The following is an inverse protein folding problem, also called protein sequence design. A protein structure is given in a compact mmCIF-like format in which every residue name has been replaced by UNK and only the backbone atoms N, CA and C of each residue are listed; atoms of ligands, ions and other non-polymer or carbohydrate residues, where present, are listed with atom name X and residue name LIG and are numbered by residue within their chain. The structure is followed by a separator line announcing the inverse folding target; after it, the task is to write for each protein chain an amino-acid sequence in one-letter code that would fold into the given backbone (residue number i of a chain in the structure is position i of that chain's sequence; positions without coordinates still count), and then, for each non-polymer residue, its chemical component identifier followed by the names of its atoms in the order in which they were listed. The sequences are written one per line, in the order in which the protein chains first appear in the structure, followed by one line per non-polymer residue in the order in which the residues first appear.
data_IF_450421102858
#
_entry.id   IF_450421102858
#
_cell.length_a   1.000
_cell.length_b   1.000
_cell.length_c   1.000
_cell.angle_alpha   90.00
_cell.angle_beta   90.00
_cell.angle_gamma   90.00
#
_symmetry.space_group_name_H-M   'P 1'
#
loop_
_entity.id
_entity.type
_entity.pdbx_description
1 polymer ?
#
# COMPACT_ATOMS: atom_id res chain seq x y z
N UNK A 1 16.57 -33.92 -14.24
CA UNK A 1 16.30 -32.22 -13.50
C UNK A 1 15.02 -31.86 -13.44
N UNK A 2 14.25 -32.39 -12.27
CA UNK A 2 13.28 -31.82 -12.24
C UNK A 2 13.31 -30.74 -11.28
N UNK A 3 12.30 -29.02 -12.00
CA UNK A 3 12.85 -27.93 -11.12
C UNK A 3 11.37 -28.54 -9.95
N UNK A 4 11.98 -28.16 -8.66
CA UNK A 4 11.49 -28.08 -7.90
C UNK A 4 9.91 -26.92 -7.64
N UNK A 5 8.79 -26.97 -8.57
CA UNK A 5 7.84 -26.01 -8.19
C UNK A 5 7.09 -26.27 -6.83
N UNK A 6 7.39 -25.31 -6.07
CA UNK A 6 7.01 -25.00 -4.62
C UNK A 6 5.98 -25.04 -4.38
N UNK A 7 5.00 -26.65 -3.45
CA UNK A 7 4.03 -26.67 -3.31
C UNK A 7 3.36 -25.22 -2.84
N UNK A 8 1.99 -24.84 -3.05
CA UNK A 8 1.74 -23.80 -2.89
C UNK A 8 0.68 -23.52 -1.55
N UNK A 9 0.86 -24.35 -0.52
CA UNK A 9 0.33 -24.42 0.57
C UNK A 9 0.78 -24.28 2.26
N UNK A 10 1.92 -23.91 2.41
CA UNK A 10 2.35 -23.42 3.57
C UNK A 10 3.14 -21.96 3.34
N UNK A 11 1.84 -21.41 4.17
CA UNK A 11 2.70 -19.84 4.03
C UNK A 11 3.44 -19.99 5.50
N UNK A 12 4.85 -19.37 5.45
CA UNK A 12 5.62 -19.06 6.02
C UNK A 12 5.46 -17.66 6.91
N UNK A 13 5.77 -17.22 8.29
CA UNK A 13 5.72 -16.22 9.25
C UNK A 13 6.97 -15.45 8.99
N UNK A 14 7.42 -13.97 8.89
CA UNK A 14 8.85 -13.66 8.46
C UNK A 14 9.48 -13.14 9.70
N UNK A 15 10.30 -13.29 10.31
CA UNK A 15 10.56 -12.28 11.38
C UNK A 15 10.82 -10.77 10.85
N UNK A 16 11.57 -9.91 11.73
CA UNK A 16 11.79 -8.53 10.81
C UNK A 16 12.88 -8.59 10.47
N UNK A 17 13.73 -9.53 10.64
CA UNK A 17 14.89 -9.47 9.71
C UNK A 17 14.99 -9.95 8.58
N UNK A 18 14.32 -11.04 8.56
CA UNK A 18 14.08 -11.64 7.37
C UNK A 18 13.15 -10.78 6.08
N UNK A 19 12.07 -10.28 6.50
CA UNK A 19 11.27 -8.87 6.11
C UNK A 19 12.12 -8.05 5.76
N UNK A 20 13.35 -7.58 6.40
CA UNK A 20 13.84 -6.55 5.74
C UNK A 20 14.90 -7.19 4.51
N UNK A 21 15.29 -8.08 4.72
CA UNK A 21 16.16 -8.82 3.80
C UNK A 21 15.71 -9.36 2.59
N UNK A 22 14.26 -9.54 2.65
CA UNK A 22 13.50 -9.40 1.02
C UNK A 22 13.10 -8.14 0.65
N UNK A 23 12.73 -7.33 1.88
CA UNK A 23 13.18 -5.46 1.21
C UNK A 23 14.39 -5.33 -0.03
N UNK A 24 15.28 -5.76 1.08
CA UNK A 24 16.60 -5.14 0.44
C UNK A 24 16.95 -6.24 -1.05
N UNK A 25 16.42 -7.31 -0.92
CA UNK A 25 16.56 -7.97 -2.33
C UNK A 25 15.99 -7.72 -2.82
N UNK A 26 14.61 -7.47 -3.15
CA UNK A 26 13.69 -6.91 -4.09
C UNK A 26 14.15 -5.08 -4.51
N UNK A 27 14.73 -3.88 -3.34
CA UNK A 27 14.89 -3.16 -4.59
C UNK A 27 16.14 -3.13 -4.98
N UNK A 28 17.16 -4.09 -4.17
CA UNK A 28 18.57 -3.74 -4.90
C UNK A 28 19.06 -4.59 -5.97
N UNK A 29 19.10 -6.28 -6.17
CA UNK A 29 19.45 -7.23 -7.06
C UNK A 29 18.50 -7.39 -8.13
N UNK A 30 16.88 -7.17 -7.39
CA UNK A 30 15.95 -7.18 -8.97
C UNK A 30 15.77 -5.73 -9.24
N UNK A 31 15.89 -4.63 -8.78
CA UNK A 31 15.63 -3.44 -9.38
C UNK A 31 14.23 -3.03 -9.27
N UNK A 32 13.56 -3.67 -8.29
CA UNK A 32 12.16 -2.82 -7.91
C UNK A 32 12.29 -1.28 -7.15
N UNK A 33 11.72 -0.29 -8.21
CA UNK A 33 11.55 1.09 -6.69
C UNK A 33 10.65 0.70 -5.81
N UNK A 34 10.91 1.88 -4.71
CA UNK A 34 10.11 1.56 -3.60
C UNK A 34 8.76 2.45 -4.18
N UNK A 35 8.09 2.97 -4.84
CA UNK A 35 7.18 3.61 -5.99
C UNK A 35 6.66 2.16 -6.30
N UNK A 36 7.30 1.58 -7.05
CA UNK A 36 6.63 0.53 -7.67
C UNK A 36 5.86 -0.29 -6.83
N UNK A 37 6.97 -0.87 -5.33
CA UNK A 37 6.03 -1.93 -4.72
C UNK A 37 5.02 -1.07 -3.99
N UNK A 38 5.40 -0.13 -3.43
CA UNK A 38 4.16 0.62 -2.69
C UNK A 38 2.75 1.25 -3.18
N UNK A 39 3.06 1.18 -4.69
CA UNK A 39 1.52 1.26 -5.17
C UNK A 39 0.98 -0.83 -5.88
N UNK A 40 1.98 -1.05 -5.82
CA UNK A 40 0.99 -2.52 -5.66
C UNK A 40 0.82 -3.08 -3.98
N UNK A 41 1.46 -2.39 -3.04
CA UNK A 41 0.71 -2.76 -1.31
C UNK A 41 -0.50 -2.27 -1.35
N UNK A 42 -0.59 -0.82 -1.51
CA UNK A 42 -1.66 -0.47 -1.75
C UNK A 42 -2.60 -0.47 -2.45
N UNK A 43 -2.74 -1.13 -3.36
CA UNK A 43 -3.57 -1.86 -4.27
C UNK A 43 -4.17 -2.72 -3.37
N UNK A 44 -3.47 -4.10 -3.41
CA UNK A 44 -3.78 -4.93 -2.74
C UNK A 44 -4.09 -4.81 -1.35
N UNK A 45 -4.08 -3.77 -0.56
CA UNK A 45 -4.61 -3.42 0.28
C UNK A 45 -6.28 -2.60 0.21
N UNK A 46 -6.18 -1.93 -1.13
CA UNK A 46 -7.73 -1.26 -1.08
C UNK A 46 -8.79 -2.75 -1.87
N UNK A 47 -8.28 -3.90 -2.46
CA UNK A 47 -8.65 -4.56 -2.87
C UNK A 47 -9.32 -5.70 -1.88
N UNK A 48 -8.28 -5.75 -0.91
CA UNK A 48 -8.74 -6.78 0.41
C UNK A 48 -9.89 -6.09 1.34
N UNK A 49 -10.00 -5.05 1.14
CA UNK A 49 -11.05 -3.94 1.84
C UNK A 49 -12.28 -4.06 0.72
N UNK A 50 -12.19 -4.09 -0.42
CA UNK A 50 -13.35 -3.71 -1.23
C UNK A 50 -13.79 -5.57 -1.58
N UNK A 51 -13.26 -6.83 -1.07
CA UNK A 51 -13.64 -7.74 -0.90
C UNK A 51 -14.78 -8.00 0.28
N UNK A 52 -14.54 -7.77 1.46
CA UNK A 52 -14.92 -7.38 2.78
C UNK A 52 -15.89 -6.61 3.32
N UNK A 53 -15.53 -5.19 2.56
CA UNK A 53 -16.71 -3.80 2.17
C UNK A 53 -17.09 -3.73 1.38
N UNK A 54 -18.43 -4.07 1.54
CA UNK A 54 -18.98 -3.49 0.05
C UNK A 54 -19.18 -2.09 0.22
N UNK A 55 -18.77 -1.27 -0.68
CA UNK A 55 -19.16 0.30 -1.29
C UNK A 55 -20.41 0.93 -1.19
N UNK A 56 -21.72 0.29 -1.38
CA UNK A 56 -23.12 0.21 -0.97
C UNK A 56 -23.22 0.38 0.37
N UNK A 57 -22.82 -0.34 1.56
CA UNK A 57 -22.68 -0.44 3.12
C UNK A 57 -21.47 0.55 3.68
N UNK A 58 -20.71 0.25 2.81
CA UNK A 58 -19.25 1.13 3.80
C UNK A 58 -18.38 2.09 2.89
N UNK A 59 -19.17 2.84 2.54
CA UNK A 59 -18.29 3.84 1.41
C UNK A 59 -17.56 4.47 1.78
N UNK A 60 -17.35 5.13 3.34
CA UNK A 60 -16.87 6.16 4.13
C UNK A 60 -15.71 5.87 4.83
N UNK A 61 -14.43 6.14 4.67
CA UNK A 61 -13.30 5.16 4.86
C UNK A 61 -12.39 6.34 5.74
N UNK A 62 -11.47 6.35 6.68
CA UNK A 62 -10.82 6.91 7.05
C UNK A 62 -9.26 6.05 6.51
N UNK A 63 -8.22 6.72 6.11
CA UNK A 63 -6.82 6.69 6.42
C UNK A 63 -6.19 7.27 7.04
N UNK A 64 -5.65 6.56 8.21
CA UNK A 64 -4.59 6.95 8.79
C UNK A 64 -3.26 7.00 8.58
N UNK A 65 -2.66 7.91 7.75
CA UNK A 65 -1.04 7.72 7.39
C UNK A 65 -0.06 8.10 8.37
N UNK A 66 0.73 7.05 8.56
CA UNK A 66 2.24 7.76 9.36
C UNK A 66 3.28 8.04 8.29
N UNK A 67 4.61 8.82 8.78
CA UNK A 67 5.60 9.14 8.45
C UNK A 67 6.46 8.16 7.36
N UNK A 68 6.06 6.50 7.96
CA UNK A 68 6.88 5.67 7.16
C UNK A 68 6.48 5.25 5.58
N UNK A 69 6.58 4.52 5.30
CA UNK A 69 6.18 3.51 4.01
C UNK A 69 5.18 2.99 4.36
N UNK A 70 4.66 2.45 5.59
CA UNK A 70 3.29 1.84 5.38
C UNK A 70 2.56 3.56 5.61
N UNK A 71 2.37 4.55 5.95
CA UNK A 71 1.27 5.98 5.44
C UNK A 71 1.63 6.14 3.76
N UNK A 72 2.67 6.15 2.94
CA UNK A 72 2.98 6.05 1.75
C UNK A 72 1.78 4.68 1.03
N UNK A 73 1.98 3.48 1.67
CA UNK A 73 0.81 2.12 1.72
C UNK A 73 -0.80 2.32 1.47
N UNK A 74 -1.26 3.40 3.08
CA UNK A 74 -2.39 3.93 3.16
C UNK A 74 -2.76 5.03 2.01
N UNK A 75 -1.96 6.34 1.96
CA UNK A 75 -2.28 6.73 0.63
C UNK A 75 -2.58 6.18 -0.52
N UNK A 76 -1.89 5.24 -0.92
CA UNK A 76 -1.96 4.69 -2.17
C UNK A 76 -3.20 3.98 -1.95
N UNK A 77 -3.79 2.74 -1.23
CA UNK A 77 -4.90 2.65 -0.94
C UNK A 77 -5.89 3.36 -0.49
N UNK A 78 -5.85 4.68 0.43
CA UNK A 78 -7.23 5.46 -0.13
C UNK A 78 -7.31 6.03 -1.88
N UNK A 79 -6.12 6.19 -2.57
CA UNK A 79 -6.30 6.28 -4.03
C UNK A 79 -7.08 5.60 -4.59
N UNK A 80 -6.71 4.22 -4.43
CA UNK A 80 -7.53 2.98 -5.33
C UNK A 80 -9.09 3.05 -4.83
N UNK A 81 -8.76 3.54 -3.30
CA UNK A 81 -10.50 2.86 -2.55
C UNK A 81 -11.66 4.05 -3.31
N UNK A 82 -10.96 5.31 -3.09
CA UNK A 82 -11.91 6.27 -4.46
C UNK A 82 -12.31 5.83 -5.87
N UNK A 83 -11.05 5.27 -6.24
CA UNK A 83 -11.80 4.82 -7.57
C UNK A 83 -12.08 3.20 -7.34
N UNK A 84 -12.57 2.58 -6.41
CA UNK A 84 -13.67 1.69 -5.97
C UNK A 84 -15.07 2.00 -5.68
N UNK A 85 -15.39 3.19 -5.48
CA UNK A 85 -16.49 3.72 -5.27
C UNK A 85 -16.59 4.41 -3.72
N UNK A 86 -15.49 3.73 -3.11
CA UNK A 86 -15.56 4.97 -1.47
C UNK A 86 -15.36 6.10 -1.47
N UNK A 87 -15.28 6.76 -0.35
CA UNK A 87 -15.71 8.38 -0.10
C UNK A 87 -14.11 8.00 1.08
N UNK A 88 -12.75 8.12 1.02
CA UNK A 88 -12.07 7.89 1.66
C UNK A 88 -11.58 9.42 2.05
N UNK A 89 -11.22 9.51 2.96
CA UNK A 89 -10.57 10.25 3.82
C UNK A 89 -9.00 10.24 4.30
N UNK A 90 -8.31 10.98 4.00
CA UNK A 90 -6.89 10.83 4.10
C UNK A 90 -6.51 11.66 5.59
N UNK A 91 -6.11 11.17 6.61
CA UNK A 91 -5.27 12.17 7.87
C UNK A 91 -3.38 11.59 7.70
N UNK A 92 -3.25 12.88 7.25
CA UNK A 92 -1.46 12.54 7.28
C UNK A 92 -0.89 13.65 8.01
N UNK A 93 -0.72 13.61 9.77
CA UNK A 93 -0.63 14.85 10.34
C UNK A 93 0.99 15.07 10.09
N UNK A 94 1.87 13.70 9.87
CA UNK A 94 3.87 13.93 9.80
C UNK A 94 3.98 13.55 8.28
N UNK A 95 4.10 14.59 7.60
CA UNK A 95 4.26 14.52 6.19
C UNK A 95 5.97 14.35 6.26
N UNK A 96 6.34 13.33 5.20
CA UNK A 96 7.76 12.66 5.17
C UNK A 96 8.36 13.94 3.92
N UNK A 97 9.36 14.43 3.95
CA UNK A 97 9.88 16.08 3.08
C UNK A 97 10.59 14.98 2.05
N UNK A 98 10.16 13.82 1.18
CA UNK A 98 10.51 13.04 -0.06
C UNK A 98 9.48 13.50 -1.41
N UNK A 99 10.15 13.46 -2.18
CA UNK A 99 9.41 13.99 -3.58
C UNK A 99 8.14 12.51 -4.19
N UNK A 100 8.73 11.51 -4.17
CA UNK A 100 7.63 10.67 -3.73
C UNK A 100 6.45 10.86 -2.68
N UNK A 101 6.39 11.11 -1.43
CA UNK A 101 5.55 10.86 -0.73
C UNK A 101 4.24 12.34 -0.96
N UNK A 102 5.69 13.67 -1.70
CA UNK A 102 4.86 14.52 -1.93
C UNK A 102 3.62 14.59 -3.37
N UNK A 103 4.06 13.28 -4.09
CA UNK A 103 3.63 12.83 -5.46
C UNK A 103 2.31 12.11 -4.92
N UNK A 104 2.22 11.20 -3.96
CA UNK A 104 1.65 10.60 -3.45
C UNK A 104 -0.09 11.49 -3.27
N UNK A 105 0.33 12.44 -2.27
CA UNK A 105 -0.66 13.81 -1.29
C UNK A 105 -1.11 14.61 -2.73
N UNK A 106 -0.29 14.45 -3.82
CA UNK A 106 -1.18 15.43 -4.81
C UNK A 106 -1.90 14.21 -5.52
N UNK A 107 -1.38 12.99 -5.78
CA UNK A 107 -2.71 11.98 -6.45
C UNK A 107 -3.95 11.80 -5.57
N UNK A 108 -3.64 11.62 -4.00
CA UNK A 108 -4.89 11.44 -3.56
C UNK A 108 -5.62 12.80 -3.10
N UNK A 109 -4.71 14.16 -2.33
CA UNK A 109 -5.77 15.13 -2.59
C UNK A 109 -6.69 15.46 -2.91
N UNK A 110 -6.40 15.60 -5.07
CA UNK A 110 -7.55 15.67 -5.75
C UNK A 110 -9.11 15.05 -6.16
N UNK A 111 -8.90 13.94 -5.19
CA UNK A 111 -9.84 13.11 -5.00
C UNK A 111 -10.21 13.06 -3.69
N UNK A 112 -9.76 13.42 -2.91
CA UNK A 112 -9.85 12.84 -1.51
C UNK A 112 -9.84 14.03 -0.02
N UNK A 113 -10.39 14.08 0.85
CA UNK A 113 -9.85 14.94 1.32
C UNK A 113 -8.51 14.92 2.52
N UNK A 114 -7.64 15.99 2.32
CA UNK A 114 -7.04 15.15 3.31
C UNK A 114 -6.14 15.87 4.05
N UNK A 115 -6.20 15.64 5.37
CA UNK A 115 -5.94 16.67 6.71
C UNK A 115 -4.39 16.78 7.05
#
# INVERSE_FOLDING_TARGET
MESSVQNPASISYLTQREAAEVDETLMGPLGFSVDQLMELAGLSVATSIAEVCQPSEYNCVLAICGPGNNGGDGLVAAHHLYHFGYKPFACYPKRTPKPLYSGLVTQTCQRTLTF
#
